data_IF_670953067445
#
_entry.id   IF_670953067445
#
_cell.length_a   1.000
_cell.length_b   1.000
_cell.length_c   1.000
_cell.angle_alpha   90.00
_cell.angle_beta   90.00
_cell.angle_gamma   90.00
#
_symmetry.space_group_name_H-M   'P 1'
#
loop_
_entity.id
_entity.type
_entity.pdbx_description
1 polymer ?
#
# COMPACT_ATOMS: atom_id res chain seq x y z
N UNK A 1 -38.06 -20.64 3.13
CA UNK A 1 -37.00 -20.76 2.65
C UNK A 1 -35.90 -20.38 3.35
N UNK A 2 -35.09 -21.19 4.16
CA UNK A 2 -33.99 -20.81 5.41
C UNK A 2 -33.02 -20.55 4.55
N UNK A 3 -32.16 -19.35 4.04
CA UNK A 3 -31.28 -19.00 3.33
C UNK A 3 -29.96 -19.33 4.27
N UNK A 4 -29.00 -20.59 3.46
CA UNK A 4 -27.82 -20.79 4.81
C UNK A 4 -26.95 -20.01 5.13
N UNK A 5 -27.37 -20.38 6.23
CA UNK A 5 -26.16 -19.06 7.22
C UNK A 5 -24.60 -18.83 6.39
N UNK A 6 -23.87 -18.17 6.28
CA UNK A 6 -22.68 -17.62 5.66
C UNK A 6 -22.01 -18.22 6.36
N UNK A 7 -20.70 -18.74 5.85
CA UNK A 7 -19.67 -18.99 7.12
C UNK A 7 -18.64 -17.70 7.87
N UNK A 8 -18.87 -18.02 9.24
CA UNK A 8 -17.87 -17.15 9.62
C UNK A 8 -16.79 -15.77 9.13
N UNK A 9 -16.23 -16.37 8.29
CA UNK A 9 -15.26 -15.45 7.99
C UNK A 9 -16.55 -14.42 7.13
N UNK A 10 -17.22 -15.33 6.04
CA UNK A 10 -18.02 -14.35 5.04
C UNK A 10 -18.70 -13.68 5.66
N UNK A 11 -19.54 -13.64 6.66
CA UNK A 11 -20.18 -13.46 7.53
C UNK A 11 -19.50 -11.78 8.41
N UNK A 12 -17.96 -11.66 9.19
CA UNK A 12 -17.58 -11.18 9.49
C UNK A 12 -16.77 -9.80 8.47
N UNK A 13 -16.38 -10.56 7.51
CA UNK A 13 -15.25 -9.91 6.56
C UNK A 13 -15.51 -10.24 4.97
N UNK A 14 -16.52 -10.64 4.45
CA UNK A 14 -17.05 -10.95 3.53
C UNK A 14 -16.36 -11.63 2.12
N UNK A 15 -15.45 -12.31 2.77
CA UNK A 15 -13.83 -13.40 1.99
C UNK A 15 -13.76 -14.29 3.34
N UNK A 16 -13.30 -15.36 2.23
CA UNK A 16 -13.08 -16.69 3.05
C UNK A 16 -11.26 -16.82 3.22
N UNK A 17 -10.89 -15.69 2.84
CA UNK A 17 -9.04 -15.13 2.80
C UNK A 17 -8.77 -15.15 3.95
N UNK A 18 -7.89 -15.65 4.62
CA UNK A 18 -7.42 -15.13 5.90
C UNK A 18 -6.60 -13.72 6.13
N UNK A 19 -7.07 -13.48 7.00
CA UNK A 19 -5.76 -12.09 7.79
C UNK A 19 -4.83 -12.97 8.00
N UNK A 20 -3.29 -12.15 7.87
CA UNK A 20 -2.46 -12.30 8.10
C UNK A 20 -2.01 -11.78 9.09
N UNK A 21 -1.33 -12.19 10.17
CA UNK A 21 -1.01 -11.27 10.93
C UNK A 21 0.23 -10.22 10.59
N UNK A 22 0.70 -9.31 10.51
CA UNK A 22 1.29 -8.20 9.96
C UNK A 22 2.37 -8.37 11.08
N UNK A 23 3.90 -7.90 10.50
CA UNK A 23 5.35 -7.88 10.89
C UNK A 23 5.32 -6.19 11.50
N UNK A 24 5.66 -6.23 12.82
CA UNK A 24 6.21 -4.59 13.17
C UNK A 24 7.80 -4.72 12.84
N UNK A 25 8.07 -3.82 11.81
CA UNK A 25 9.32 -3.23 11.92
C UNK A 25 9.82 -1.90 12.52
N UNK A 26 11.16 -1.57 12.74
CA UNK A 26 11.42 -0.38 13.50
C UNK A 26 12.44 -0.31 12.72
N UNK A 27 12.79 1.40 12.63
CA UNK A 27 14.14 1.42 12.01
C UNK A 27 14.14 3.63 12.74
N UNK A 28 15.02 3.61 13.24
CA UNK A 28 15.58 4.97 13.95
C UNK A 28 13.78 5.08 14.69
N UNK A 29 13.20 7.07 14.71
CA UNK A 29 12.16 6.96 15.32
C UNK A 29 10.94 6.13 14.75
N UNK A 30 10.87 5.44 12.99
CA UNK A 30 9.91 4.60 12.42
C UNK A 30 9.33 3.19 13.09
N UNK A 31 8.01 3.25 13.20
CA UNK A 31 7.34 2.05 13.49
C UNK A 31 6.49 1.78 12.39
N UNK A 32 6.65 0.62 11.60
CA UNK A 32 5.81 0.37 10.82
C UNK A 32 5.21 -1.27 10.90
N UNK A 33 4.24 -1.28 10.19
CA UNK A 33 3.65 -2.89 9.94
C UNK A 33 3.43 -3.56 8.79
N UNK A 34 4.39 -4.28 8.09
CA UNK A 34 4.58 -5.25 6.96
C UNK A 34 3.05 -6.28 7.12
N UNK A 35 2.69 -6.18 5.97
CA UNK A 35 1.43 -6.97 5.92
C UNK A 35 1.29 -7.44 4.46
N UNK A 36 0.89 -8.80 3.90
CA UNK A 36 1.24 -8.89 2.55
C UNK A 36 1.85 -7.96 1.57
N UNK A 37 2.73 -8.01 1.67
CA UNK A 37 3.23 -6.91 0.67
C UNK A 37 3.24 -5.27 0.61
N UNK A 38 2.43 -4.90 1.56
CA UNK A 38 2.04 -3.67 2.09
C UNK A 38 2.47 -3.15 3.40
N UNK A 39 2.69 -2.14 3.54
CA UNK A 39 3.37 -1.36 4.86
C UNK A 39 1.65 -1.12 5.43
N UNK A 40 1.40 -0.83 6.75
CA UNK A 40 -0.01 -0.27 7.57
C UNK A 40 0.68 0.61 8.85
N UNK A 41 0.18 1.72 9.01
CA UNK A 41 0.16 2.16 10.61
C UNK A 41 1.73 2.91 10.28
N UNK A 42 1.83 3.22 9.81
CA UNK A 42 3.56 3.75 9.52
C UNK A 42 3.47 5.38 10.48
N UNK A 43 4.69 5.20 11.80
CA UNK A 43 4.43 6.83 12.53
C UNK A 43 5.66 6.32 13.13
N UNK A 44 6.26 8.05 13.02
CA UNK A 44 7.36 8.27 13.33
C UNK A 44 7.25 9.03 15.11
N UNK A 45 8.12 8.84 15.94
CA UNK A 45 7.77 9.34 17.27
C UNK A 45 6.51 8.87 17.47
N UNK A 46 5.83 7.56 17.27
CA UNK A 46 4.45 7.67 18.14
C UNK A 46 3.26 8.12 17.03
N UNK A 47 3.74 9.25 16.49
CA UNK A 47 3.00 10.00 15.36
C UNK A 47 2.35 9.10 14.40
N UNK A 48 1.12 8.70 13.87
CA UNK A 48 0.84 8.03 12.75
C UNK A 48 0.43 9.19 11.44
N UNK A 49 1.78 8.66 10.67
CA UNK A 49 2.32 9.70 9.76
C UNK A 49 1.31 9.04 7.98
N UNK A 50 1.24 7.99 8.13
CA UNK A 50 0.72 6.94 6.87
C UNK A 50 0.13 5.92 7.23
N UNK A 51 -1.36 6.02 6.59
CA UNK A 51 -2.21 4.56 7.62
C UNK A 51 -1.92 3.48 6.57
N UNK A 52 -1.04 3.44 5.35
CA UNK A 52 -0.86 2.49 4.38
C UNK A 52 -0.03 3.02 3.12
N UNK A 53 0.64 1.77 2.97
CA UNK A 53 1.64 2.08 1.57
C UNK A 53 1.45 0.68 0.75
N UNK A 54 1.12 0.58 -0.20
CA UNK A 54 0.83 -0.27 -1.38
C UNK A 54 1.12 -0.15 -2.68
N UNK A 55 2.01 -1.15 -3.30
CA UNK A 55 2.28 -1.58 -4.87
C UNK A 55 1.28 -2.37 -5.11
N UNK A 56 0.15 -2.05 -5.74
CA UNK A 56 -1.21 -2.89 -5.74
C UNK A 56 -1.40 -3.05 -7.28
N UNK A 57 -2.15 -3.81 -7.38
CA UNK A 57 -2.85 -4.60 -9.02
C UNK A 57 -4.33 -4.81 -8.27
N UNK A 58 -4.69 -4.02 -9.50
CA UNK A 58 -6.44 -4.10 -9.71
C UNK A 58 -6.96 -4.48 -11.03
N UNK A 59 -8.32 -5.16 -11.18
CA UNK A 59 -8.35 -5.93 -12.57
C UNK A 59 -8.81 -4.59 -12.94
N UNK A 60 -9.50 -5.07 -14.65
CA UNK A 60 -10.66 -3.85 -15.01
C UNK A 60 -11.83 -4.01 -14.16
N UNK A 61 -12.31 -4.89 -13.13
CA UNK A 61 -13.58 -5.00 -12.19
C UNK A 61 -13.12 -4.12 -11.11
N UNK A 62 -12.08 -3.23 -11.02
CA UNK A 62 -11.58 -3.52 -9.78
C UNK A 62 -11.67 -4.30 -8.37
N UNK A 63 -11.13 -4.87 -8.82
CA UNK A 63 -10.77 -6.00 -8.45
C UNK A 63 -9.29 -5.96 -7.75
N UNK A 64 -8.73 -6.33 -6.37
CA UNK A 64 -7.62 -6.51 -5.77
C UNK A 64 -7.27 -7.32 -5.63
N UNK A 65 -6.01 -7.62 -6.31
CA UNK A 65 -5.23 -8.94 -6.29
C UNK A 65 -4.94 -9.23 -4.86
N UNK A 66 -4.38 -10.50 -4.74
CA UNK A 66 -3.91 -10.92 -3.21
C UNK A 66 -2.49 -11.82 -4.22
N UNK A 67 -1.53 -10.82 -3.89
CA UNK A 67 -0.28 -11.32 -4.68
C UNK A 67 0.18 -12.61 -4.25
N UNK A 68 0.57 -13.68 -4.83
CA UNK A 68 1.83 -14.78 -4.13
C UNK A 68 2.84 -14.02 -4.11
N UNK A 69 3.63 -13.78 -2.73
CA UNK A 69 4.81 -13.59 -2.52
C UNK A 69 5.74 -15.00 -2.14
N UNK A 70 7.01 -14.82 -3.14
CA UNK A 70 7.72 -15.70 -3.27
C UNK A 70 9.40 -14.71 -3.00
N UNK A 71 10.37 -15.46 -2.73
CA UNK A 71 11.55 -14.92 -2.42
C UNK A 71 11.57 -13.66 -1.10
N UNK A 72 10.54 -13.67 -0.22
CA UNK A 72 10.18 -12.80 0.90
C UNK A 72 12.07 -12.85 2.02
N UNK A 73 12.19 -11.64 1.90
CA UNK A 73 13.54 -11.89 2.57
C UNK A 73 13.38 -10.28 3.56
N UNK A 74 13.55 -10.39 4.93
CA UNK A 74 13.04 -9.42 5.84
C UNK A 74 14.06 -9.49 6.87
N UNK A 75 15.06 -8.62 6.57
CA UNK A 75 16.28 -8.51 7.78
C UNK A 75 16.12 -6.60 8.65
N UNK A 76 15.88 -7.40 9.77
CA UNK A 76 15.65 -6.28 10.76
C UNK A 76 16.78 -6.28 11.56
N UNK A 77 17.72 -5.04 11.79
CA UNK A 77 18.71 -4.40 12.61
C UNK A 77 17.94 -3.70 13.82
N UNK A 78 18.75 -3.05 14.75
CA UNK A 78 18.82 -2.34 16.23
C UNK A 78 17.62 -1.26 15.38
N UNK A 79 18.31 -0.81 14.52
CA UNK A 79 17.89 0.87 14.32
C UNK A 79 17.47 0.69 12.47
N UNK A 80 17.43 -0.14 11.83
CA UNK A 80 17.26 0.03 10.52
C UNK A 80 16.33 -1.39 9.92
N UNK A 81 15.82 -1.42 8.75
CA UNK A 81 15.11 -2.75 8.41
C UNK A 81 15.58 -2.52 6.79
N UNK A 82 15.36 -3.55 6.08
CA UNK A 82 15.46 -4.16 4.65
C UNK A 82 14.32 -5.36 4.34
N UNK A 83 13.45 -4.81 3.86
CA UNK A 83 12.10 -5.97 3.16
C UNK A 83 11.99 -5.89 1.65
N UNK A 84 12.52 -7.12 0.72
CA UNK A 84 12.73 -7.76 -0.72
C UNK A 84 11.28 -9.17 -0.78
N UNK A 85 10.51 -8.88 -2.16
CA UNK A 85 10.18 -9.56 -2.38
C UNK A 85 9.52 -10.13 -3.69
N UNK A 86 9.38 -11.14 -4.30
CA UNK A 86 8.96 -11.03 -5.38
C UNK A 86 7.40 -11.65 -5.21
N UNK A 87 6.89 -11.04 -6.18
CA UNK A 87 4.98 -10.81 -5.93
C UNK A 87 4.63 -11.23 -7.26
N UNK A 88 3.57 -11.76 -7.04
CA UNK A 88 2.93 -12.28 -8.88
C UNK A 88 1.33 -12.63 -8.18
N UNK A 89 0.47 -11.73 -9.42
CA UNK A 89 -0.93 -11.08 -9.57
C UNK A 89 -1.16 -12.23 -10.97
N UNK A 90 -2.39 -12.96 -11.18
CA UNK A 90 -2.96 -13.91 -11.91
C UNK A 90 -4.03 -14.54 -11.76
N UNK A 91 -4.74 -14.15 -12.62
CA UNK A 91 -5.98 -14.76 -13.12
C UNK A 91 -6.26 -14.93 -14.54
N UNK A 92 -6.61 -16.64 -14.62
CA UNK A 92 -6.73 -17.24 -16.12
C UNK A 92 -5.70 -16.89 -16.92
N UNK A 93 -5.44 -16.34 -17.97
CA UNK A 93 -5.14 -15.67 -18.89
C UNK A 93 -3.45 -15.18 -19.04
N UNK A 94 -4.58 -13.95 -18.02
CA UNK A 94 -3.60 -13.14 -17.43
C UNK A 94 -2.64 -12.72 -16.60
N UNK A 95 -1.31 -12.68 -16.28
CA UNK A 95 -0.43 -12.15 -15.08
C UNK A 95 0.68 -11.30 -15.41
N UNK A 96 0.73 -10.59 -14.11
CA UNK A 96 2.00 -8.98 -13.84
C UNK A 96 2.90 -9.92 -12.47
N UNK A 97 4.14 -10.14 -13.07
CA UNK A 97 4.75 -9.85 -11.66
C UNK A 97 5.39 -8.51 -11.32
N UNK A 98 5.82 -8.24 -10.44
CA UNK A 98 6.77 -7.50 -9.66
C UNK A 98 7.92 -7.90 -8.40
N UNK A 99 8.75 -7.07 -8.41
CA UNK A 99 9.53 -6.90 -7.24
C UNK A 99 9.55 -5.98 -6.56
N UNK A 100 9.81 -6.14 -5.47
CA UNK A 100 9.45 -4.54 -4.51
C UNK A 100 10.87 -4.99 -3.37
N UNK A 101 11.50 -3.62 -3.13
CA UNK A 101 12.28 -3.69 -2.09
C UNK A 101 11.83 -2.46 -1.30
N UNK A 102 11.83 -2.34 -0.23
CA UNK A 102 11.52 -1.50 0.56
C UNK A 102 13.05 -1.54 1.78
N UNK A 103 13.26 -0.39 2.66
CA UNK A 103 13.72 0.12 3.58
C UNK A 103 13.76 1.21 4.56
N UNK A 104 13.67 1.08 5.74
CA UNK A 104 14.12 2.27 6.83
C UNK A 104 15.49 2.25 6.91
N UNK A 105 15.90 3.47 7.20
CA UNK A 105 16.80 3.64 8.06
C UNK A 105 16.96 4.37 9.11
N UNK A 106 18.18 4.15 10.14
CA UNK A 106 18.27 4.82 11.39
C UNK A 106 17.84 6.62 11.23
N UNK A 107 17.28 7.29 10.65
CA UNK A 107 17.78 8.68 10.34
C UNK A 107 15.93 8.56 10.61
N UNK A 108 15.06 7.87 9.64
CA UNK A 108 13.64 7.77 9.94
C UNK A 108 13.42 8.18 8.81
N UNK A 109 14.16 7.49 7.43
CA UNK A 109 13.91 7.51 5.76
C UNK A 109 13.22 6.46 5.37
N UNK A 110 12.17 6.59 4.38
CA UNK A 110 11.54 5.51 4.63
C UNK A 110 11.47 4.92 2.57
N UNK A 111 12.03 4.09 2.22
CA UNK A 111 11.93 4.52 0.98
C UNK A 111 10.96 2.70 0.50
N UNK A 112 10.17 2.78 -0.44
CA UNK A 112 9.71 1.89 -1.11
C UNK A 112 9.47 2.13 -2.93
N UNK A 113 10.67 0.79 -3.18
CA UNK A 113 10.87 0.51 -5.01
C UNK A 113 10.01 -0.54 -5.33
N UNK A 114 9.42 -0.52 -6.53
CA UNK A 114 8.43 -1.88 -7.38
C UNK A 114 8.13 -0.96 -8.11
N UNK A 115 9.23 -2.57 -9.00
CA UNK A 115 9.01 -2.69 -10.84
C UNK A 115 8.38 -3.74 -11.45
N UNK A 116 7.00 -3.87 -11.82
CA UNK A 116 6.30 -4.36 -12.21
C UNK A 116 6.38 -4.59 -14.02
N UNK A 117 6.54 -6.01 -14.49
CA UNK A 117 6.71 -6.51 -15.90
C UNK A 117 5.57 -7.36 -15.86
N UNK A 118 4.24 -6.75 -16.64
CA UNK A 118 3.48 -7.79 -17.32
C UNK A 118 4.15 -9.33 -18.13
N UNK A 119 3.80 -10.50 -17.70
CA UNK A 119 4.05 -11.70 -18.56
C UNK A 119 3.39 -12.13 -19.56
N UNK A 120 2.11 -11.48 -19.51
CA UNK A 120 1.24 -11.61 -20.72
C UNK A 120 0.81 -9.92 -21.35
N UNK A 121 -0.17 -10.20 -22.10
CA UNK A 121 -0.96 -8.84 -22.28
C UNK A 121 -1.81 -8.58 -21.09
N UNK A 122 -1.90 -7.78 -20.01
CA UNK A 122 -2.67 -7.44 -19.31
C UNK A 122 -3.43 -6.18 -18.87
N UNK A 123 -4.89 -6.85 -18.74
CA UNK A 123 -5.83 -5.24 -18.33
C UNK A 123 -5.59 -4.80 -16.96
N UNK A 124 -5.12 -3.48 -16.70
CA UNK A 124 -5.90 -3.11 -15.15
C UNK A 124 -6.23 -2.04 -15.33
N UNK A 125 -7.17 -1.33 -13.82
CA UNK A 125 -7.70 -0.47 -13.46
C UNK A 125 -6.42 0.58 -12.64
N UNK A 126 -5.28 -0.47 -12.48
CA UNK A 126 -4.55 0.40 -11.20
C UNK A 126 -3.01 -0.59 -10.94
N UNK A 127 -2.83 -0.62 -11.53
CA UNK A 127 -1.23 -0.94 -11.12
C UNK A 127 -0.04 0.10 -10.41
N UNK A 128 0.36 0.10 -9.39
CA UNK A 128 1.25 0.94 -8.67
C UNK A 128 1.05 1.17 -7.35
N UNK A 129 1.86 2.75 -7.10
CA UNK A 129 1.39 2.50 -5.79
C UNK A 129 0.20 3.58 -5.39
N UNK A 130 -0.23 2.73 -4.03
CA UNK A 130 -1.30 3.58 -3.23
C UNK A 130 -0.50 3.85 -2.07
N UNK A 131 -0.82 5.58 -1.43
CA UNK A 131 -0.54 5.71 -0.31
C UNK A 131 -2.20 5.93 0.61
N UNK A 132 -2.38 5.71 1.83
CA UNK A 132 -3.12 6.57 2.60
C UNK A 132 -2.45 6.96 3.46
N UNK A 133 -3.31 8.60 3.58
CA UNK A 133 -2.90 9.02 4.51
C UNK A 133 -4.21 9.14 5.96
N UNK A 134 -3.73 9.20 6.96
CA UNK A 134 -4.49 8.53 8.23
C UNK A 134 -5.64 10.23 8.15
N UNK A 135 -6.73 9.57 8.77
CA UNK A 135 -8.05 10.60 8.70
C UNK A 135 -7.73 11.87 10.16
N UNK A 136 -7.47 11.45 11.12
CA UNK A 136 -7.00 12.23 12.77
C UNK A 136 -5.63 13.04 11.94
N UNK A 137 -5.96 14.45 12.28
CA UNK A 137 -4.66 15.12 11.88
C UNK A 137 -4.77 15.19 10.77
N UNK A 138 -4.89 14.85 9.22
CA UNK A 138 -4.86 15.23 7.93
C UNK A 138 -6.30 16.07 7.31
N UNK A 139 -7.07 15.34 7.56
CA UNK A 139 -8.83 15.64 6.29
C UNK A 139 -8.92 17.01 7.04
N UNK A 140 -8.87 17.50 5.62
CA UNK A 140 -9.29 19.19 5.87
C UNK A 140 -7.92 19.48 6.12
N UNK A 141 -6.64 19.41 6.60
CA UNK A 141 -5.58 20.28 6.51
C UNK A 141 -5.00 20.75 5.38
N UNK A 142 -4.23 21.54 5.07
CA UNK A 142 -3.37 22.08 3.58
C UNK A 142 -2.81 20.84 3.23
N UNK A 143 -2.44 21.47 2.15
CA UNK A 143 -1.00 20.55 1.82
C UNK A 143 -0.59 20.85 0.29
N UNK A 144 0.95 21.01 0.28
CA UNK A 144 1.82 21.11 -0.88
C UNK A 144 1.46 20.27 -1.98
N UNK A 145 1.58 20.32 -3.04
CA UNK A 145 1.77 19.43 -4.29
C UNK A 145 2.46 19.88 -5.03
N UNK A 146 3.93 19.22 -5.59
CA UNK A 146 4.91 19.49 -6.20
C UNK A 146 4.20 18.26 -7.71
N UNK A 147 3.76 19.20 -8.66
CA UNK A 147 3.62 18.25 -9.58
C UNK A 147 4.98 17.60 -10.61
N UNK A 148 4.82 16.41 -11.39
CA UNK A 148 5.86 16.15 -12.14
C UNK A 148 6.24 16.89 -13.16
N UNK A 149 6.09 17.86 -13.57
CA UNK A 149 6.92 19.40 -14.25
C UNK A 149 7.26 20.65 -13.22
N UNK A 150 7.57 19.93 -12.27
CA UNK A 150 8.11 21.08 -11.08
C UNK A 150 7.13 21.63 -10.38
N UNK A 151 6.23 22.11 -11.06
CA UNK A 151 5.15 23.21 -10.57
C UNK A 151 4.75 22.96 -8.86
N UNK A 152 4.68 23.70 -8.13
CA UNK A 152 4.54 23.83 -6.11
C UNK A 152 3.22 24.53 -6.37
N UNK A 153 2.33 24.04 -5.52
CA UNK A 153 0.95 24.40 -5.80
C UNK A 153 0.59 24.13 -4.15
N UNK A 154 -0.12 25.29 -3.70
CA UNK A 154 -1.31 24.90 -2.32
C UNK A 154 -2.64 24.04 -2.98
N UNK A 155 -2.63 23.18 -2.20
CA UNK A 155 -3.98 21.93 -1.67
C UNK A 155 -4.27 22.06 -0.31
N UNK A 156 -5.39 21.54 0.13
CA UNK A 156 -6.22 20.76 0.84
C UNK A 156 -6.19 19.19 0.54
N UNK A 157 -5.88 18.59 2.21
CA UNK A 157 -6.58 17.13 1.98
C UNK A 157 -8.12 16.99 2.26
N UNK A 158 -9.55 16.73 1.48
CA UNK A 158 -10.58 16.31 1.54
C UNK A 158 -10.94 15.88 2.94
N UNK A 159 -12.16 16.94 3.26
CA UNK A 159 -12.43 16.73 4.63
C UNK A 159 -13.80 15.62 4.77
N UNK A 160 -14.53 15.61 3.65
CA UNK A 160 -15.32 14.34 3.54
C UNK A 160 -15.08 13.44 2.41
N UNK A 161 -15.52 12.27 2.41
CA UNK A 161 -15.03 11.29 1.13
C UNK A 161 -15.13 11.81 -0.10
N UNK A 162 -14.64 12.29 -0.81
CA UNK A 162 -14.39 12.82 -2.21
C UNK A 162 -14.45 11.34 -3.30
N UNK A 163 -15.35 11.07 -4.13
CA UNK A 163 -14.67 10.41 -5.29
C UNK A 163 -14.05 10.43 -6.26
N UNK A 164 -13.94 12.04 -6.63
CA UNK A 164 -12.43 12.31 -7.42
C UNK A 164 -11.36 12.06 -6.94
N UNK A 165 -10.98 11.95 -7.77
CA UNK A 165 -9.41 12.13 -7.56
C UNK A 165 -8.72 13.37 -7.05
N UNK A 166 -8.51 14.46 -6.18
CA UNK A 166 -8.49 15.49 -5.81
C UNK A 166 -7.09 16.27 -6.40
N UNK A 167 -5.53 15.40 -6.80
CA UNK A 167 -4.62 15.81 -7.24
C UNK A 167 -4.43 15.02 -7.96
N UNK A 168 -3.47 15.40 -9.43
CA UNK A 168 -3.02 14.50 -10.50
C UNK A 168 -1.74 14.91 -10.52
N UNK A 169 -1.29 14.25 -11.53
CA UNK A 169 0.74 14.08 -11.61
C UNK A 169 1.35 14.65 -10.66
N UNK A 170 1.10 13.85 -9.71
CA UNK A 170 2.00 13.92 -8.07
C UNK A 170 3.06 14.10 -8.25
N UNK A 171 4.15 14.55 -8.16
CA UNK A 171 5.58 14.46 -7.63
C UNK A 171 5.91 14.32 -6.03
N UNK A 172 5.48 14.94 -5.25
CA UNK A 172 5.82 14.79 -3.80
C UNK A 172 4.72 15.58 -3.31
N UNK A 173 4.28 15.05 -2.22
CA UNK A 173 3.23 16.09 -0.93
C UNK A 173 3.75 16.08 -0.08
#
# INVERSE_FOLDING_TARGET
>A
MTHPQPDRAIALYGTEQPDVVGRTLRAGPMEVEFDNGQLRYLKVGGVEVLRGIGFLVRDENWGTYAPALSNLKIDQRADSFSVSFHAVCKRDDQEIAYDAEIEGTREGNLSFTGTAVPKTDFLTARTGFVVLHPLRGVAGCPMEVEHVDGKVVPGKFPELVDPVQPVLNIRSL
#
